data_IF_197287849910
#
_entry.id   IF_197287849910
#
_cell.length_a   1.000
_cell.length_b   1.000
_cell.length_c   1.000
_cell.angle_alpha   90.00
_cell.angle_beta   90.00
_cell.angle_gamma   90.00
#
_symmetry.space_group_name_H-M   'P 1'
#
loop_
_entity.id
_entity.type
_entity.pdbx_description
1 polymer ?
#
# COMPACT_ATOMS: atom_id res chain seq x y z
N UNK A 1 13.75 22.05 -14.62
CA UNK A 1 14.80 20.85 -14.10
C UNK A 1 16.20 21.14 -14.62
N UNK A 2 17.02 21.35 -13.62
CA UNK A 2 18.65 21.80 -14.26
C UNK A 2 19.01 20.37 -13.74
N UNK A 3 20.44 20.12 -14.98
CA UNK A 3 21.20 19.21 -15.35
C UNK A 3 21.23 17.94 -14.01
N UNK A 4 21.74 18.79 -13.25
CA UNK A 4 21.72 17.89 -11.71
C UNK A 4 20.60 17.75 -11.35
N UNK A 5 19.45 17.68 -11.18
CA UNK A 5 18.31 17.28 -10.93
C UNK A 5 18.23 15.94 -11.59
N UNK A 6 18.47 16.08 -12.85
CA UNK A 6 18.30 14.81 -14.42
C UNK A 6 19.14 14.15 -13.81
N UNK A 7 20.38 14.36 -13.07
CA UNK A 7 21.43 13.39 -13.55
C UNK A 7 20.65 12.29 -11.65
N UNK A 8 20.30 13.25 -10.60
CA UNK A 8 20.31 12.53 -9.53
C UNK A 8 19.33 11.40 -9.61
N UNK A 9 18.50 11.80 -10.96
CA UNK A 9 16.91 10.71 -11.41
C UNK A 9 17.68 9.79 -12.28
N UNK A 10 18.70 9.75 -12.90
CA UNK A 10 19.08 9.00 -13.54
C UNK A 10 19.87 7.87 -12.54
N UNK A 11 21.13 8.48 -11.85
CA UNK A 11 21.62 8.17 -10.77
C UNK A 11 20.78 7.04 -9.61
N UNK A 12 19.52 7.69 -9.14
CA UNK A 12 18.87 6.89 -8.71
C UNK A 12 17.78 6.11 -9.39
N UNK A 13 17.84 5.96 -10.55
CA UNK A 13 16.78 5.30 -11.73
C UNK A 13 17.47 4.68 -12.83
N UNK A 14 18.37 4.61 -12.96
CA UNK A 14 19.53 3.96 -13.92
C UNK A 14 19.68 2.72 -13.13
N UNK A 15 19.21 1.35 -14.18
CA UNK A 15 19.13 -0.15 -14.19
C UNK A 15 20.65 -0.35 -13.54
N UNK A 16 21.52 -0.50 -12.87
CA UNK A 16 22.13 -1.66 -12.22
C UNK A 16 22.11 -1.85 -11.04
N UNK A 17 20.86 -1.61 -10.68
CA UNK A 17 20.94 -2.58 -8.79
C UNK A 17 20.67 -4.28 -8.70
N UNK A 18 22.30 -4.49 -8.80
CA UNK A 18 22.64 -6.05 -8.50
C UNK A 18 21.38 -6.54 -7.93
N UNK A 19 20.64 -7.58 -8.58
CA UNK A 19 19.72 -8.36 -8.20
C UNK A 19 19.93 -9.50 -7.02
N UNK A 20 21.26 -9.72 -6.45
CA UNK A 20 21.76 -9.46 -5.09
C UNK A 20 21.16 -8.50 -4.24
N UNK A 21 21.09 -6.86 -4.21
CA UNK A 21 21.04 -6.58 -3.44
C UNK A 21 19.13 -5.93 -3.19
N UNK A 22 18.11 -7.01 -4.07
CA UNK A 22 17.14 -6.57 -4.05
C UNK A 22 16.73 -7.86 -3.03
N UNK A 23 16.94 -8.68 -3.44
CA UNK A 23 17.04 -10.26 -2.61
C UNK A 23 17.34 -9.78 -0.90
N UNK A 24 18.56 -9.35 -0.53
CA UNK A 24 19.02 -8.87 0.83
C UNK A 24 17.77 -7.91 1.33
N UNK A 25 17.27 -7.21 0.54
CA UNK A 25 16.15 -6.30 1.33
C UNK A 25 14.91 -6.90 1.09
N UNK A 26 14.62 -7.80 0.89
CA UNK A 26 13.78 -8.93 0.81
C UNK A 26 13.74 -9.71 1.64
N UNK A 27 15.31 -10.43 1.91
CA UNK A 27 15.28 -10.96 3.19
C UNK A 27 15.66 -10.41 4.27
N UNK A 28 15.96 -9.63 4.50
CA UNK A 28 16.29 -8.72 5.76
C UNK A 28 14.40 -8.24 6.23
N UNK A 29 13.86 -8.25 5.50
CA UNK A 29 12.17 -8.18 5.39
C UNK A 29 12.06 -9.19 6.41
N UNK A 30 11.80 -10.46 5.69
CA UNK A 30 11.47 -11.69 6.36
C UNK A 30 11.82 -12.06 7.83
N UNK A 31 12.84 -11.48 7.63
CA UNK A 31 14.05 -11.81 9.31
C UNK A 31 13.08 -10.92 10.27
N UNK A 32 13.42 -9.33 10.20
CA UNK A 32 12.83 -8.79 11.13
C UNK A 32 11.53 -9.37 11.82
N UNK A 33 10.44 -9.54 10.11
CA UNK A 33 9.17 -9.81 10.60
C UNK A 33 8.49 -11.08 11.68
N UNK A 34 9.98 -12.10 11.97
CA UNK A 34 9.47 -12.96 12.60
C UNK A 34 10.19 -12.91 13.81
N UNK A 35 10.50 -11.69 14.35
CA UNK A 35 10.91 -11.94 15.96
C UNK A 35 10.05 -10.71 16.59
N UNK A 36 9.06 -11.29 17.21
CA UNK A 36 8.82 -10.89 18.40
C UNK A 36 7.63 -9.46 18.49
N UNK A 37 6.48 -9.50 18.92
CA UNK A 37 5.36 -8.95 19.51
C UNK A 37 6.06 -8.47 20.53
N UNK A 38 7.02 -7.82 20.85
CA UNK A 38 7.41 -7.03 22.45
C UNK A 38 7.16 -5.67 22.97
N UNK A 39 6.03 -5.47 23.02
CA UNK A 39 5.44 -4.42 23.34
C UNK A 39 7.01 -3.09 24.23
N UNK A 40 7.27 -2.40 23.65
CA UNK A 40 8.07 -1.33 24.57
C UNK A 40 6.83 -0.53 24.89
N UNK A 41 6.93 -0.48 26.32
CA UNK A 41 5.81 0.24 27.56
C UNK A 41 6.49 1.85 27.28
N UNK A 42 6.35 2.75 26.45
CA UNK A 42 6.28 4.36 26.35
C UNK A 42 5.19 4.57 26.64
N UNK A 43 5.09 5.18 28.19
CA UNK A 43 4.00 6.03 28.48
C UNK A 43 4.15 7.29 27.94
N UNK A 44 2.98 7.29 27.16
CA UNK A 44 2.72 8.56 26.60
C UNK A 44 1.39 9.02 26.68
N UNK A 45 0.80 10.45 27.69
CA UNK A 45 -0.50 11.37 27.76
C UNK A 45 -0.90 11.00 26.61
N UNK A 46 -1.93 9.80 26.31
CA UNK A 46 -2.84 9.94 24.87
C UNK A 46 -3.78 11.26 24.99
N UNK A 47 -3.14 12.08 24.14
CA UNK A 47 -3.98 13.04 23.73
C UNK A 47 -4.48 11.69 22.28
N UNK A 48 -5.90 11.74 22.14
CA UNK A 48 -7.19 11.50 21.70
C UNK A 48 -6.81 12.12 20.60
N UNK A 49 -6.52 10.61 19.80
CA UNK A 49 -5.93 11.38 17.96
C UNK A 49 -6.85 10.60 17.66
N UNK A 50 -8.05 12.25 17.33
CA UNK A 50 -9.05 12.02 16.02
C UNK A 50 -8.59 11.05 15.00
N UNK A 51 -9.86 10.06 14.74
CA UNK A 51 -9.45 9.25 13.77
C UNK A 51 -10.47 10.02 13.02
N UNK A 52 -9.89 10.31 11.56
CA UNK A 52 -10.88 11.08 10.70
C UNK A 52 -11.24 9.79 9.95
N UNK A 53 -11.91 9.23 9.50
CA UNK A 53 -12.19 8.47 8.55
C UNK A 53 -11.97 9.12 6.97
N UNK A 54 -10.85 8.63 7.12
CA UNK A 54 -10.21 8.49 5.07
C UNK A 54 -11.21 7.29 4.52
N UNK A 55 -12.26 8.18 4.02
CA UNK A 55 -13.27 6.79 2.78
C UNK A 55 -11.85 5.88 2.58
N UNK A 56 -11.81 4.63 3.27
CA UNK A 56 -10.86 3.49 3.18
C UNK A 56 -10.61 2.81 1.54
N UNK A 57 -12.62 2.97 1.37
CA UNK A 57 -13.00 2.68 -0.07
C UNK A 57 -12.62 3.64 -0.99
N UNK A 58 -13.07 4.64 -1.22
CA UNK A 58 -12.47 5.37 -1.84
C UNK A 58 -10.93 5.58 -2.25
N UNK A 59 -10.14 5.35 -1.37
CA UNK A 59 -8.97 5.36 -1.53
C UNK A 59 -8.24 4.43 -2.76
N UNK A 60 -8.99 2.78 -2.44
CA UNK A 60 -9.09 1.83 -3.30
C UNK A 60 -9.33 2.39 -4.60
N UNK A 61 -10.42 2.61 -4.70
CA UNK A 61 -11.29 3.06 -5.78
C UNK A 61 -10.30 4.13 -6.88
N UNK A 62 -9.69 5.13 -6.48
CA UNK A 62 -8.91 6.35 -6.84
C UNK A 62 -7.93 5.68 -6.93
N UNK A 63 -6.96 5.00 -6.33
CA UNK A 63 -5.22 3.44 -6.63
C UNK A 63 -5.99 3.05 -8.43
N UNK A 64 -6.50 2.39 -8.66
CA UNK A 64 -7.02 1.60 -9.63
C UNK A 64 -8.16 2.46 -10.45
N UNK A 65 -8.29 3.42 -10.77
CA UNK A 65 -8.73 4.41 -11.33
C UNK A 65 -7.92 5.09 -11.77
N UNK A 66 -6.96 5.54 -10.85
CA UNK A 66 -5.50 6.29 -11.39
C UNK A 66 -4.35 5.88 -12.36
N UNK A 67 -4.42 4.69 -12.09
CA UNK A 67 -3.30 3.56 -12.20
C UNK A 67 -3.10 2.56 -13.08
N UNK A 68 -4.17 1.99 -12.98
CA UNK A 68 -4.65 0.37 -13.73
C UNK A 68 -5.59 -0.02 -14.72
N UNK A 69 -6.59 1.15 -15.18
CA UNK A 69 -7.44 1.37 -15.92
C UNK A 69 -6.52 1.32 -17.05
N UNK A 70 -7.72 0.93 -18.45
CA UNK A 70 -6.64 1.33 -19.65
C UNK A 70 -5.99 2.31 -20.19
N UNK A 71 -7.11 3.67 -19.69
CA UNK A 71 -6.11 5.23 -19.96
C UNK A 71 -5.69 5.55 -18.75
N UNK A 72 -5.20 5.37 -17.53
CA UNK A 72 -4.59 5.94 -16.87
C UNK A 72 -4.20 7.60 -16.64
N UNK A 73 -4.94 7.95 -15.94
CA UNK A 73 -4.66 9.49 -15.33
C UNK A 73 -3.14 9.66 -15.36
N UNK A 74 -2.76 9.03 -14.64
CA UNK A 74 -1.04 8.95 -14.20
C UNK A 74 0.06 7.79 -15.13
N UNK A 75 1.18 8.46 -15.98
CA UNK A 75 1.85 7.62 -16.45
C UNK A 75 2.60 6.79 -15.45
N UNK A 76 3.19 5.75 -15.90
CA UNK A 76 4.76 4.40 -15.39
C UNK A 76 5.35 5.58 -14.56
N UNK A 77 6.11 6.39 -15.17
CA UNK A 77 7.01 7.37 -14.79
C UNK A 77 6.31 8.32 -13.05
N UNK A 78 4.92 8.46 -13.30
CA UNK A 78 4.56 9.09 -12.09
C UNK A 78 4.55 7.86 -11.11
N UNK A 79 3.66 6.61 -11.51
CA UNK A 79 3.64 5.50 -10.61
C UNK A 79 5.08 5.55 -10.24
N UNK A 80 6.10 4.87 -10.84
CA UNK A 80 7.55 4.53 -10.45
C UNK A 80 7.95 5.47 -9.22
N UNK A 81 7.93 7.00 -9.84
CA UNK A 81 7.75 8.31 -8.86
C UNK A 81 7.37 7.91 -6.95
N UNK A 82 5.98 7.98 -7.17
CA UNK A 82 4.95 7.32 -6.13
C UNK A 82 5.29 6.49 -4.97
N UNK A 83 5.45 4.54 -5.86
CA UNK A 83 5.59 3.72 -5.48
C UNK A 83 7.03 2.87 -5.31
N UNK A 84 7.88 3.59 -6.28
CA UNK A 84 9.39 3.41 -6.60
C UNK A 84 9.38 2.17 -6.57
N UNK A 85 8.50 1.71 -7.49
CA UNK A 85 8.29 0.22 -8.10
C UNK A 85 7.90 -0.13 -9.53
N UNK A 86 8.37 -0.88 -10.60
CA UNK A 86 7.09 -0.90 -11.62
C UNK A 86 5.70 -1.53 -11.06
N UNK A 87 4.88 -1.49 -11.93
CA UNK A 87 3.29 -1.75 -12.20
C UNK A 87 3.33 -3.35 -12.22
N UNK A 88 4.44 -4.19 -12.77
CA UNK A 88 4.53 -5.27 -13.17
C UNK A 88 4.58 -5.80 -11.63
N UNK A 89 5.92 -5.27 -10.95
CA UNK A 89 6.40 -5.96 -9.65
C UNK A 89 5.31 -5.61 -8.50
N UNK A 90 4.33 -4.67 -8.61
CA UNK A 90 3.80 -4.19 -7.86
C UNK A 90 2.00 -5.58 -8.02
N UNK A 91 2.32 -5.99 -9.15
CA UNK A 91 1.30 -7.02 -9.49
C UNK A 91 1.73 -8.35 -9.13
N UNK A 92 3.22 -8.86 -9.34
CA UNK A 92 3.80 -10.05 -8.60
C UNK A 92 3.93 -10.37 -7.53
N UNK A 93 3.90 -8.76 -6.66
CA UNK A 93 3.74 -9.08 -4.98
C UNK A 93 2.32 -8.98 -4.62
N UNK A 94 1.63 -8.57 -5.16
CA UNK A 94 -0.38 -8.56 -4.83
C UNK A 94 -0.74 -9.83 -5.16
N UNK A 95 -0.10 -10.41 -6.22
CA UNK A 95 -0.75 -11.87 -6.17
C UNK A 95 0.08 -12.99 -5.54
N UNK A 96 0.85 -12.96 -5.16
CA UNK A 96 1.87 -13.42 -4.44
C UNK A 96 1.38 -13.63 -2.81
N UNK A 97 0.81 -12.55 -2.33
CA UNK A 97 0.22 -11.83 -1.10
C UNK A 97 -0.57 -12.31 -0.75
N UNK A 98 -1.70 -12.49 -2.31
CA UNK A 98 -3.26 -12.51 -1.87
C UNK A 98 -3.30 -14.41 -1.88
N UNK A 99 -2.17 -15.34 -2.36
CA UNK A 99 -2.53 -16.68 -2.53
C UNK A 99 -1.62 -17.02 -1.75
N UNK A 100 -0.60 -16.56 -0.71
CA UNK A 100 -0.31 -16.84 0.35
C UNK A 100 -0.98 -16.83 1.70
N UNK A 101 -1.15 -15.78 1.97
CA UNK A 101 -1.97 -15.21 3.08
C UNK A 101 -3.63 -14.67 2.77
N UNK A 102 -4.90 -15.64 3.00
CA UNK A 102 -5.87 -15.76 2.87
C UNK A 102 -6.27 -14.01 3.49
N UNK A 103 -5.80 -13.48 4.25
CA UNK A 103 -6.47 -12.24 5.24
C UNK A 103 -6.32 -11.09 3.84
N UNK A 104 -5.37 -11.07 2.72
CA UNK A 104 -5.68 -10.21 1.69
C UNK A 104 -6.81 -9.99 0.94
N UNK A 105 -7.23 -11.28 0.87
CA UNK A 105 -8.35 -11.86 0.26
C UNK A 105 -9.61 -10.51 0.16
N UNK A 106 -10.17 -9.85 -0.72
CA UNK A 106 -10.72 -8.52 -0.67
C UNK A 106 -12.29 -9.69 -0.43
N UNK A 107 -12.81 -9.94 0.83
CA UNK A 107 -14.35 -10.29 1.32
C UNK A 107 -15.87 -9.26 0.18
N UNK A 108 -16.42 -9.82 -0.10
CA UNK A 108 -17.37 -9.39 -0.45
C UNK A 108 -18.04 -9.54 0.67
N UNK A 109 -18.67 -7.73 0.57
CA UNK A 109 -19.64 -7.22 1.59
C UNK A 109 -20.98 -8.61 1.32
N UNK A 110 -21.37 -9.02 2.04
CA UNK A 110 -22.66 -9.88 2.42
C UNK A 110 -23.61 -8.63 3.11
N UNK A 111 -25.00 -8.48 2.74
CA UNK A 111 -25.66 -7.19 2.60
C UNK A 111 -26.39 -7.72 3.91
N UNK A 112 -26.12 -8.35 5.11
CA UNK A 112 -27.19 -8.27 6.35
C UNK A 112 -27.19 -7.43 7.01
N UNK A 113 -27.41 -5.85 7.10
CA UNK A 113 -27.56 -4.89 8.03
C UNK A 113 -28.19 -3.92 6.97
N UNK A 114 -29.83 -4.50 6.32
CA UNK A 114 -30.49 -3.87 5.88
C UNK A 114 -32.03 -4.18 6.57
N UNK A 115 -31.94 -4.41 8.07
CA UNK A 115 -33.48 -3.88 8.62
C UNK A 115 -33.93 -2.91 9.00
N UNK A 116 -34.87 -2.15 8.56
CA UNK A 116 -35.35 -0.72 9.26
C UNK A 116 -35.30 -0.90 10.37
N UNK A 117 -34.61 -0.18 10.88
CA UNK A 117 -35.06 -0.20 12.35
C UNK A 117 -36.02 0.60 13.22
N UNK A 118 -37.25 0.27 13.63
CA UNK A 118 -38.37 0.81 14.06
C UNK A 118 -38.20 2.00 14.94
N UNK A 119 -38.78 2.92 14.98
CA UNK A 119 -39.00 3.93 15.66
C UNK A 119 -40.02 4.13 16.48
N UNK A 120 -40.08 3.18 17.96
CA UNK A 120 -40.99 3.75 18.86
C UNK A 120 -41.12 5.08 18.99
N UNK A 121 -41.91 5.73 18.85
CA UNK A 121 -42.72 6.90 19.34
C UNK A 121 -43.26 6.63 20.49
N UNK A 122 -42.47 7.74 21.41
CA UNK A 122 -43.20 7.85 22.93
C UNK A 122 -44.75 8.89 22.75
#
# INVERSE_FOLDING_TARGET
>A
MDNRGKAIFSFMFDDESDDEHHQRVIQAIVHHTSLGNDATKHGETVVSREYKNHEREDRHCNLMSDYFVERPHFNTTDFRRRFRMRKELFYCILNDVVNHEPYFRQKKKTAWLTSPIPQSKS
#
